data_IF_027850092479
#
_entry.id   IF_027850092479
#
_cell.length_a   1.000
_cell.length_b   1.000
_cell.length_c   1.000
_cell.angle_alpha   90.00
_cell.angle_beta   90.00
_cell.angle_gamma   90.00
#
_symmetry.space_group_name_H-M   'P 1'
#
loop_
_entity.id
_entity.type
_entity.pdbx_description
1 polymer ?
#
# COMPACT_ATOMS: atom_id res chain seq x y z
N UNK A 1 -2.49 -15.45 -7.62
CA UNK A 1 -2.00 -14.97 -6.12
C UNK A 1 -1.39 -13.56 -6.75
N UNK A 2 -1.75 -12.59 -6.21
CA UNK A 2 -1.26 -11.21 -6.16
C UNK A 2 -0.19 -11.31 -4.99
N UNK A 3 0.83 -10.19 -5.77
CA UNK A 3 2.08 -10.59 -4.39
C UNK A 3 2.04 -8.35 -4.80
N UNK A 4 2.42 -8.22 -4.00
CA UNK A 4 3.50 -6.91 -3.55
C UNK A 4 4.81 -7.25 -3.10
N UNK A 5 5.74 -5.96 -3.97
CA UNK A 5 6.45 -6.31 -4.06
C UNK A 5 7.56 -4.89 -4.32
N UNK A 6 8.53 -4.89 -2.88
CA UNK A 6 8.91 -3.79 -2.57
C UNK A 6 10.57 -3.60 -3.03
N UNK A 7 10.33 -2.85 -4.21
CA UNK A 7 11.25 -2.05 -5.26
C UNK A 7 12.77 -1.45 -4.58
N UNK A 8 12.61 -0.58 -3.93
CA UNK A 8 13.38 0.34 -3.34
C UNK A 8 12.98 0.58 -2.15
N UNK A 9 14.19 1.07 -1.03
CA UNK A 9 14.15 1.56 0.25
C UNK A 9 15.03 0.57 1.13
N UNK A 10 14.70 0.56 2.53
CA UNK A 10 15.55 -0.58 3.92
C UNK A 10 14.94 -1.61 3.25
N UNK A 11 13.54 -1.62 3.11
CA UNK A 11 13.24 -3.14 2.71
C UNK A 11 12.86 -3.87 1.45
N UNK A 12 13.86 -3.56 0.62
CA UNK A 12 13.87 -4.07 -0.77
C UNK A 12 14.09 -5.18 -1.10
N UNK A 13 13.80 -5.91 -1.59
CA UNK A 13 13.58 -7.38 -2.18
C UNK A 13 12.49 -8.08 -1.60
N UNK A 14 11.84 -7.53 -0.23
CA UNK A 14 10.42 -8.03 -0.04
C UNK A 14 9.05 -8.12 -0.62
N UNK A 15 8.89 -9.44 -0.36
CA UNK A 15 7.24 -9.61 -1.17
C UNK A 15 6.37 -9.95 -0.04
N UNK A 16 4.96 -9.37 -0.34
CA UNK A 16 3.74 -9.59 0.42
C UNK A 16 2.82 -9.98 -0.13
N UNK A 17 2.36 -11.67 0.00
CA UNK A 17 0.89 -12.31 -0.82
C UNK A 17 -0.37 -11.39 -0.54
N UNK A 18 -1.00 -10.80 -1.58
CA UNK A 18 -2.29 -10.13 -1.27
C UNK A 18 -3.33 -11.11 -1.10
N UNK A 19 -3.62 -11.71 -0.44
CA UNK A 19 -4.13 -12.67 -0.22
C UNK A 19 -6.21 -12.16 0.64
N UNK A 20 -6.14 -10.99 0.86
CA UNK A 20 -7.29 -10.36 1.92
C UNK A 20 -8.10 -9.25 0.83
N UNK A 21 -9.24 -9.30 1.34
CA UNK A 21 -10.32 -8.37 0.77
C UNK A 21 -9.87 -6.88 1.09
N UNK A 22 -8.99 -6.41 2.26
CA UNK A 22 -8.68 -5.21 2.84
C UNK A 22 -7.11 -5.77 2.96
N UNK A 23 -6.46 -4.87 2.83
CA UNK A 23 -4.77 -4.98 3.30
C UNK A 23 -4.14 -3.78 3.72
N UNK A 24 -3.89 -3.83 4.53
CA UNK A 24 -3.35 -1.69 4.91
C UNK A 24 -2.05 -2.06 5.05
N UNK A 25 -0.98 -0.92 4.84
CA UNK A 25 0.59 -0.57 4.96
C UNK A 25 0.38 0.50 5.39
N UNK A 26 1.58 0.27 6.16
CA UNK A 26 2.07 1.60 7.23
C UNK A 26 3.48 1.06 8.02
N UNK A 27 3.69 1.94 8.27
CA UNK A 27 5.37 1.35 9.57
C UNK A 27 4.50 1.13 11.04
N UNK A 28 3.53 1.30 11.11
CA UNK A 28 2.60 0.52 12.26
C UNK A 28 2.68 -0.90 12.12
N UNK A 29 2.87 -1.38 13.72
CA UNK A 29 2.70 -3.13 13.39
C UNK A 29 1.82 -3.54 13.25
N UNK A 30 0.38 -2.49 13.43
CA UNK A 30 -0.98 -2.64 13.04
C UNK A 30 -1.29 -2.86 11.82
N UNK A 31 -0.69 -2.67 10.83
CA UNK A 31 -0.99 -3.12 9.42
C UNK A 31 -0.92 -4.72 8.94
N UNK A 32 -1.47 -4.64 8.38
CA UNK A 32 -1.64 -5.88 7.41
C UNK A 32 0.14 -6.33 6.82
N UNK A 33 0.22 -5.27 6.23
CA UNK A 33 2.39 -4.87 5.94
C UNK A 33 2.19 -3.95 6.54
N UNK A 34 3.35 -4.16 7.56
CA UNK A 34 4.40 -3.31 8.18
C UNK A 34 5.22 -3.15 7.18
N UNK A 35 5.70 -1.92 7.12
CA UNK A 35 6.95 -1.91 6.13
C UNK A 35 7.80 -0.66 7.40
N UNK A 36 8.55 -0.49 7.89
CA UNK A 36 9.74 -0.32 8.29
C UNK A 36 10.41 0.70 7.31
N UNK A 37 9.78 1.83 7.00
CA UNK A 37 10.61 3.05 6.38
C UNK A 37 9.97 3.90 7.13
N UNK A 38 11.28 5.26 7.64
CA UNK A 38 10.99 6.13 8.03
C UNK A 38 10.19 7.37 6.97
N UNK A 39 10.35 6.98 5.84
CA UNK A 39 9.52 7.92 4.49
C UNK A 39 7.94 7.37 4.66
N UNK A 40 7.24 6.36 5.75
CA UNK A 40 6.09 5.60 5.01
C UNK A 40 5.71 6.22 6.44
N UNK A 41 4.34 6.87 6.44
CA UNK A 41 3.35 6.97 7.74
C UNK A 41 2.73 5.58 8.32
N UNK A 42 2.46 5.92 9.60
CA UNK A 42 1.98 4.63 10.57
C UNK A 42 1.12 3.90 10.02
N UNK A 43 0.33 4.45 9.35
CA UNK A 43 -0.94 4.00 9.07
C UNK A 43 -0.93 4.94 6.95
N UNK A 44 -0.50 4.38 6.39
CA UNK A 44 -0.01 4.56 4.88
C UNK A 44 -1.24 5.06 3.80
N UNK A 45 -1.38 3.61 3.42
CA UNK A 45 -2.52 3.40 2.58
C UNK A 45 -3.32 2.10 2.89
N UNK A 46 -4.48 2.01 2.50
CA UNK A 46 -5.09 0.87 2.12
C UNK A 46 -4.90 0.14 0.31
N UNK A 47 -5.11 -0.56 0.26
CA UNK A 47 -5.49 -2.01 -0.71
C UNK A 47 -6.86 -2.58 -0.48
N UNK A 48 -8.07 -2.31 -1.05
CA UNK A 48 -9.21 -2.45 -1.44
C UNK A 48 -9.67 -3.64 -2.49
N UNK A 49 -9.75 -5.03 -2.43
CA UNK A 49 -10.77 -5.71 -3.89
C UNK A 49 -12.03 -5.69 -3.81
N UNK A 50 -12.39 -5.00 -4.82
CA UNK A 50 -14.03 -5.16 -4.22
C UNK A 50 -14.07 -5.28 -6.08
N UNK A 51 -15.29 -6.88 -6.47
CA UNK A 51 -15.73 -7.08 -7.70
C UNK A 51 -14.29 -7.52 -8.11
N UNK A 52 -13.45 -8.19 -8.12
CA UNK A 52 -12.21 -8.49 -8.92
C UNK A 52 -11.44 -7.07 -9.21
N UNK A 53 -11.57 -6.06 -8.91
CA UNK A 53 -10.78 -4.72 -9.18
C UNK A 53 -10.44 -4.43 -7.92
N UNK A 54 -9.04 -3.62 -8.00
CA UNK A 54 -8.10 -3.60 -6.61
C UNK A 54 -8.46 -1.78 -6.92
N UNK A 55 -8.39 -1.05 -5.22
CA UNK A 55 -8.58 -0.02 -5.09
C UNK A 55 -7.63 0.35 -4.25
N UNK A 56 -6.36 1.45 -4.66
CA UNK A 56 -5.63 2.26 -3.67
C UNK A 56 -6.30 2.98 -2.89
N UNK A 57 -6.07 3.31 -1.60
CA UNK A 57 -6.58 4.74 -0.97
C UNK A 57 -5.70 5.36 0.08
N UNK A 58 -4.61 6.11 -0.34
CA UNK A 58 -3.83 7.17 0.23
C UNK A 58 -5.14 7.36 2.17
N UNK A 59 -3.88 7.22 2.94
CA UNK A 59 -4.92 7.13 3.90
C UNK A 59 -4.51 8.50 5.08
N UNK A 60 -3.88 9.90 4.23
CA UNK A 60 -3.38 10.84 4.23
C UNK A 60 -1.99 10.62 4.99
N UNK A 61 -1.38 10.05 4.22
CA UNK A 61 0.19 9.74 4.48
C UNK A 61 0.79 11.08 4.17
N UNK A 62 1.74 11.40 4.83
CA UNK A 62 2.54 12.51 4.74
C UNK A 62 3.58 13.01 3.38
N UNK A 63 4.05 11.64 2.79
CA UNK A 63 4.73 11.88 1.65
C UNK A 63 3.42 11.76 0.29
N UNK A 64 2.29 11.35 0.61
CA UNK A 64 1.49 10.96 -0.21
C UNK A 64 1.41 9.62 -0.85
N UNK A 65 0.46 8.70 -1.42
CA UNK A 65 0.47 8.10 -2.27
C UNK A 65 0.98 8.11 -4.05
N UNK A 66 1.71 7.08 -4.68
CA UNK A 66 1.40 7.76 -6.04
C UNK A 66 1.34 6.28 -6.95
N UNK A 67 0.47 6.19 -8.03
CA UNK A 67 0.04 5.14 -8.80
C UNK A 67 0.53 5.63 -10.07
N UNK A 68 1.50 4.68 -10.66
CA UNK A 68 1.63 4.75 -12.05
C UNK A 68 2.34 6.47 -11.94
N UNK A 69 2.97 7.29 -11.33
CA UNK A 69 4.19 8.51 -10.99
C UNK A 69 3.08 9.05 -10.83
N UNK A 70 1.55 9.33 -11.12
CA UNK A 70 0.55 10.00 -10.36
C UNK A 70 0.28 10.16 -9.13
N UNK A 71 0.06 11.47 -8.04
CA UNK A 71 -0.25 11.25 -6.88
C UNK A 71 -1.66 11.05 -6.70
N UNK A 72 -2.16 10.17 -5.95
CA UNK A 72 -3.47 9.97 -5.21
C UNK A 72 -3.66 10.23 -4.36
N UNK A 73 -5.03 11.26 -4.06
CA UNK A 73 -5.27 12.01 -3.20
C UNK A 73 -6.87 11.21 -2.46
N UNK A 74 -7.46 10.32 -3.18
CA UNK A 74 -8.63 9.69 -3.07
C UNK A 74 -8.41 8.33 -3.57
N UNK A 75 -9.32 7.31 -3.12
CA UNK A 75 -9.34 6.15 -3.47
C UNK A 75 -9.57 5.88 -5.35
N UNK A 76 -8.95 4.91 -5.88
CA UNK A 76 -8.28 4.69 -7.14
C UNK A 76 -8.33 3.63 -7.52
N UNK A 77 -9.07 3.70 -8.49
CA UNK A 77 -9.03 2.10 -9.55
C UNK A 77 -7.78 1.48 -9.70
N UNK A 78 -7.08 0.19 -9.51
CA UNK A 78 -6.25 0.14 -10.32
C UNK A 78 -6.74 -0.97 -11.43
N UNK A 79 -6.49 -0.58 -13.10
CA UNK A 79 -7.28 -1.33 -13.93
C UNK A 79 -5.47 -1.94 -14.65
#
# INVERSE_FOLDING_TARGET
MLKLYIIEGPSKGKSFDLGEETVSLGRAPENNIQIDDPSISSRHMKLEQKDGRFFVEDLKSTNGTFLNGEMIACSHGIH
#
